data_IF_180113240138
#
_entry.id   IF_180113240138
#
_cell.length_a   1.000
_cell.length_b   1.000
_cell.length_c   1.000
_cell.angle_alpha   90.00
_cell.angle_beta   90.00
_cell.angle_gamma   90.00
#
_symmetry.space_group_name_H-M   'P 1'
#
loop_
_entity.id
_entity.type
_entity.pdbx_description
1 polymer ?
#
# COMPACT_ATOMS: atom_id res chain seq x y z
N UNK A 1 -12.89 -4.06 -15.60
CA UNK A 1 -13.40 -5.79 -15.13
C UNK A 1 -14.42 -5.29 -13.99
N UNK A 2 -15.37 -6.48 -13.73
CA UNK A 2 -16.03 -6.07 -12.68
C UNK A 2 -15.90 -7.54 -11.82
N UNK A 3 -15.33 -7.41 -10.34
CA UNK A 3 -14.27 -8.46 -9.70
C UNK A 3 -15.22 -8.42 -8.44
N UNK A 4 -15.95 -8.92 -7.39
CA UNK A 4 -16.35 -9.14 -6.17
C UNK A 4 -15.17 -9.77 -5.19
N UNK A 5 -14.84 -8.98 -4.59
CA UNK A 5 -13.79 -9.08 -3.18
C UNK A 5 -14.16 -9.64 -2.09
N UNK A 6 -13.78 -10.93 -1.61
CA UNK A 6 -14.05 -11.12 -0.23
C UNK A 6 -12.89 -10.97 0.49
N UNK A 7 -13.20 -11.49 2.19
CA UNK A 7 -11.97 -11.06 3.06
C UNK A 7 -11.69 -9.83 2.91
N UNK A 8 -11.93 -8.86 3.12
CA UNK A 8 -11.49 -7.39 3.03
C UNK A 8 -10.25 -7.44 4.43
N UNK A 9 -9.31 -6.68 4.53
CA UNK A 9 -8.33 -6.30 5.28
C UNK A 9 -7.51 -5.18 5.28
N UNK A 10 -7.11 -4.58 6.14
CA UNK A 10 -6.33 -3.46 6.57
C UNK A 10 -5.10 -3.38 7.20
N UNK A 11 -4.64 -2.52 6.26
CA UNK A 11 -3.07 -2.50 6.57
C UNK A 11 -2.61 -1.23 7.36
N UNK A 12 -2.46 -1.48 8.29
CA UNK A 12 -2.12 0.18 8.80
C UNK A 12 -0.41 0.56 9.47
N UNK A 13 -0.01 1.78 8.81
CA UNK A 13 1.37 2.82 9.69
C UNK A 13 0.78 3.28 10.39
N UNK A 14 2.14 3.51 11.02
CA UNK A 14 1.93 4.82 12.45
C UNK A 14 1.47 6.51 11.88
N UNK A 15 1.56 6.73 11.14
CA UNK A 15 1.09 7.91 10.57
C UNK A 15 0.44 7.94 9.03
N UNK A 16 -0.21 7.05 8.71
CA UNK A 16 -0.60 6.83 7.74
C UNK A 16 -2.12 6.34 7.65
N UNK A 17 -2.84 6.90 6.77
CA UNK A 17 -4.01 6.03 6.76
C UNK A 17 -4.17 4.71 6.56
N UNK A 18 -5.03 3.92 6.82
CA UNK A 18 -5.35 2.23 6.51
C UNK A 18 -5.25 2.54 5.16
N UNK A 19 -4.84 1.19 4.57
CA UNK A 19 -4.57 0.90 3.75
C UNK A 19 -5.92 -0.55 3.28
N UNK A 20 -6.74 -0.37 2.96
CA UNK A 20 -8.15 -1.46 2.38
C UNK A 20 -7.44 -2.48 1.29
N UNK A 21 -7.45 -3.34 2.10
CA UNK A 21 -7.40 -4.56 0.38
C UNK A 21 -8.39 -5.08 0.45
N UNK A 22 -9.08 -6.17 -0.61
CA UNK A 22 -9.94 -7.24 -0.53
C UNK A 22 -9.15 -8.16 -1.90
N UNK A 23 -9.48 -9.82 -1.21
CA UNK A 23 -9.60 -10.26 -2.74
C UNK A 23 -10.57 -11.11 -3.44
N UNK A 24 -10.11 -11.10 -4.42
CA UNK A 24 -10.88 -11.70 -5.22
C UNK A 24 -11.16 -13.10 -5.05
N UNK A 25 -12.24 -13.40 -6.07
CA UNK A 25 -12.41 -15.06 -6.07
C UNK A 25 -11.10 -16.01 -7.04
N UNK A 26 -10.67 -14.97 -7.85
CA UNK A 26 -9.51 -15.77 -8.71
C UNK A 26 -8.03 -15.79 -7.39
N UNK A 27 -8.14 -15.22 -6.22
CA UNK A 27 -7.63 -14.99 -5.51
C UNK A 27 -6.29 -14.10 -5.67
N UNK A 28 -6.79 -12.71 -6.58
CA UNK A 28 -6.00 -11.59 -6.48
C UNK A 28 -6.41 -10.55 -5.74
N UNK A 29 -5.72 -10.14 -5.00
CA UNK A 29 -5.57 -8.68 -4.03
C UNK A 29 -5.49 -7.82 -4.77
N UNK A 30 -6.75 -6.67 -4.45
CA UNK A 30 -6.76 -5.64 -4.64
C UNK A 30 -6.96 -4.76 -3.63
N UNK A 31 -6.21 -3.46 -4.36
CA UNK A 31 -6.61 -2.27 -2.94
C UNK A 31 -7.67 -1.36 -3.47
N UNK A 32 -8.48 -1.18 -2.66
CA UNK A 32 -9.46 0.09 -2.47
C UNK A 32 -9.03 1.42 -2.69
N UNK A 33 -9.30 1.78 -4.34
CA UNK A 33 -8.13 2.77 -4.36
C UNK A 33 -8.99 4.43 -4.08
N UNK A 34 -10.81 4.12 -4.57
CA UNK A 34 -11.78 4.64 -4.31
C UNK A 34 -11.53 5.24 -2.41
N UNK A 35 -11.71 4.36 -1.98
CA UNK A 35 -11.42 4.21 0.04
C UNK A 35 -10.47 5.29 -0.01
N UNK A 36 -9.28 5.10 -0.33
CA UNK A 36 -8.10 6.28 -0.07
C UNK A 36 -8.32 7.00 -0.14
N UNK A 37 -8.80 7.92 -1.42
CA UNK A 37 -8.71 9.01 -2.34
C UNK A 37 -9.97 9.50 -1.17
N UNK A 38 -10.86 9.24 -0.74
CA UNK A 38 -12.02 9.48 0.01
C UNK A 38 -11.50 9.83 1.50
N UNK A 39 -11.06 8.70 2.11
CA UNK A 39 -10.30 8.94 3.55
C UNK A 39 -9.26 10.28 3.52
N UNK A 40 -8.20 10.49 2.47
CA UNK A 40 -7.32 11.50 2.22
C UNK A 40 -8.16 12.89 2.03
N UNK A 41 -9.21 12.94 1.62
CA UNK A 41 -9.46 14.06 1.23
C UNK A 41 -9.44 14.69 0.00
N UNK A 42 -8.41 13.75 -0.61
CA UNK A 42 -8.02 14.26 -2.44
C UNK A 42 -8.19 14.19 -3.38
N UNK A 43 -9.76 14.02 -3.67
CA UNK A 43 -10.67 13.19 -4.88
C UNK A 43 -10.31 14.60 -5.61
N UNK A 44 -10.14 15.66 -5.26
CA UNK A 44 -9.91 16.85 -6.28
C UNK A 44 -8.52 17.40 -7.38
N UNK A 45 -7.32 16.72 -6.23
CA UNK A 45 -6.18 16.37 -6.68
C UNK A 45 -5.53 15.50 -7.35
N UNK A 46 -6.13 14.43 -7.10
CA UNK A 46 -5.66 13.16 -7.38
C UNK A 46 -7.41 11.96 -7.90
N UNK A 47 -6.49 11.66 -8.64
CA UNK A 47 -7.78 10.70 -9.32
C UNK A 47 -6.84 9.07 -10.17
N UNK A 48 -7.76 8.14 -10.38
CA UNK A 48 -7.51 6.60 -10.97
C UNK A 48 -6.98 7.20 -12.19
N UNK A 49 -7.79 7.85 -12.99
CA UNK A 49 -6.98 8.36 -14.33
C UNK A 49 -5.91 9.05 -14.32
N UNK A 50 -5.68 9.69 -13.79
CA UNK A 50 -4.62 10.59 -13.35
C UNK A 50 -3.31 9.92 -13.21
N UNK A 51 -3.37 8.91 -12.25
CA UNK A 51 -2.74 8.32 -11.79
C UNK A 51 -2.04 7.02 -13.23
N UNK A 52 -3.06 6.51 -13.35
CA UNK A 52 -2.87 5.47 -14.61
C UNK A 52 -1.96 6.65 -16.21
N UNK A 53 -2.27 7.40 -16.14
CA UNK A 53 -1.76 8.71 -16.85
C UNK A 53 -0.56 8.96 -16.78
N UNK A 54 -0.23 9.32 -15.38
CA UNK A 54 1.29 9.31 -15.26
C UNK A 54 2.47 8.24 -14.99
N UNK A 55 1.95 7.44 -14.62
CA UNK A 55 2.38 5.36 -14.41
C UNK A 55 2.33 5.16 -15.76
N UNK A 56 1.58 5.30 -16.38
CA UNK A 56 1.70 4.67 -17.71
C UNK A 56 2.97 3.07 -18.05
N UNK A 57 4.03 3.96 -17.81
CA UNK A 57 5.39 3.14 -18.23
C UNK A 57 5.09 2.03 -16.60
N UNK A 58 4.52 1.79 -15.45
CA UNK A 58 4.55 1.04 -14.55
C UNK A 58 3.23 -0.05 -14.82
N UNK A 59 2.40 0.35 -15.42
CA UNK A 59 1.27 -0.23 -16.04
C UNK A 59 1.78 -1.09 -17.12
N UNK A 60 2.36 -1.24 -18.17
CA UNK A 60 3.34 -1.93 -19.25
C UNK A 60 4.21 -2.87 -18.82
N UNK A 61 4.90 -2.03 -17.58
CA UNK A 61 6.34 -3.01 -17.19
C UNK A 61 5.65 -4.22 -16.05
N UNK A 62 4.50 -4.32 -15.65
CA UNK A 62 3.44 -5.18 -14.98
C UNK A 62 3.03 -5.85 -15.40
N UNK A 63 2.20 -5.51 -16.87
CA UNK A 63 1.97 -6.15 -17.84
C UNK A 63 3.08 -7.16 -18.48
N UNK A 64 4.12 -6.63 -18.65
CA UNK A 64 5.39 -7.47 -19.54
C UNK A 64 5.76 -8.45 -18.31
N UNK A 65 5.82 -8.41 -17.10
CA UNK A 65 6.71 -9.21 -16.56
C UNK A 65 5.69 -9.72 -15.99
N UNK A 66 4.21 -9.93 -15.55
CA UNK A 66 3.76 -11.19 -15.40
C UNK A 66 2.70 -11.43 -16.21
N UNK A 67 3.10 -11.41 -17.43
CA UNK A 67 2.00 -11.34 -18.64
C UNK A 67 0.70 -11.36 -18.68
N UNK A 68 0.30 -10.44 -18.02
CA UNK A 68 -1.36 -10.06 -17.67
C UNK A 68 -1.85 -8.80 -18.22
N UNK A 69 -3.36 -9.31 -19.01
CA UNK A 69 -4.20 -8.36 -19.28
C UNK A 69 -4.26 -7.11 -18.71
N UNK A 70 -3.97 -5.64 -19.07
CA UNK A 70 -4.76 -4.39 -18.50
C UNK A 70 -5.85 -4.66 -17.70
N UNK A 71 -7.09 -5.30 -17.73
CA UNK A 71 -7.94 -5.40 -17.02
C UNK A 71 -8.08 -6.17 -15.72
N UNK A 72 -6.67 -6.71 -15.50
CA UNK A 72 -6.71 -7.51 -14.11
C UNK A 72 -5.70 -6.55 -13.06
N UNK A 73 -5.45 -5.33 -13.79
CA UNK A 73 -4.41 -4.52 -12.80
C UNK A 73 -5.65 -3.63 -12.39
N UNK A 74 -6.56 -3.22 -12.96
CA UNK A 74 -7.46 -2.54 -12.59
C UNK A 74 -9.34 -3.30 -12.69
N UNK A 75 -10.11 -3.23 -11.70
CA UNK A 75 -11.49 -3.60 -11.31
C UNK A 75 -12.22 -2.59 -10.93
N UNK A 76 -13.78 -3.09 -11.25
CA UNK A 76 -14.33 -2.26 -10.53
C UNK A 76 -15.13 -3.11 -9.48
N UNK A 77 -15.47 -3.22 -8.08
CA UNK A 77 -15.77 -3.57 -7.34
C UNK A 77 -17.82 -3.93 -7.48
N UNK A 78 -18.22 -4.47 -7.52
CA UNK A 78 -19.95 -5.39 -8.21
C UNK A 78 -20.45 -4.82 -6.72
N UNK A 79 -20.25 -4.91 -5.79
CA UNK A 79 -20.82 -4.12 -4.50
C UNK A 79 -21.01 -3.01 -4.48
N UNK A 80 -20.08 -2.10 -4.49
CA UNK A 80 -19.50 -1.12 -4.10
C UNK A 80 -19.47 0.55 -5.40
N UNK A 81 -19.04 -0.23 -6.26
CA UNK A 81 -18.81 0.74 -7.38
C UNK A 81 -17.08 1.23 -7.28
N UNK A 82 -16.42 1.12 -6.29
CA UNK A 82 -15.23 1.30 -6.11
C UNK A 82 -14.41 0.76 -7.12
N UNK A 83 -13.26 1.86 -7.17
CA UNK A 83 -12.19 1.20 -8.30
C UNK A 83 -10.77 0.48 -7.59
N UNK A 84 -10.58 -0.46 -7.84
CA UNK A 84 -9.62 -1.25 -7.15
C UNK A 84 -8.16 -1.51 -8.28
N UNK A 85 -7.38 -1.90 -7.22
CA UNK A 85 -5.80 -1.32 -8.40
C UNK A 85 -5.24 -3.03 -8.11
N UNK A 86 -4.55 -3.66 -8.48
CA UNK A 86 -3.92 -4.92 -7.96
C UNK A 86 -2.84 -4.43 -7.06
N UNK A 87 -2.47 -5.72 -6.18
CA UNK A 87 -1.43 -5.44 -5.32
C UNK A 87 -0.38 -4.94 -5.70
N UNK A 88 0.45 -5.14 -6.74
CA UNK A 88 1.34 -5.27 -7.25
C UNK A 88 1.58 -3.50 -7.73
N UNK A 89 0.71 -2.24 -8.00
CA UNK A 89 0.43 -0.85 -7.96
C UNK A 89 -0.08 -0.39 -6.74
N UNK A 90 -0.70 -0.74 -5.94
CA UNK A 90 -1.05 -0.59 -4.44
C UNK A 90 -0.14 0.58 -3.73
N UNK A 91 1.26 0.34 -3.88
CA UNK A 91 1.63 0.77 -3.23
C UNK A 91 2.65 2.66 -4.18
N UNK A 92 2.54 2.21 -5.06
CA UNK A 92 3.09 3.19 -6.32
C UNK A 92 1.65 4.09 -6.26
N UNK A 93 0.46 3.89 -5.87
CA UNK A 93 -0.94 4.71 -6.00
C UNK A 93 -0.57 5.27 -4.85
N UNK A 94 -0.60 5.04 -3.78
CA UNK A 94 -0.46 5.44 -2.27
C UNK A 94 0.59 6.37 -2.30
N UNK A 95 1.88 6.64 -2.87
CA UNK A 95 3.01 7.30 -2.99
C UNK A 95 2.45 8.52 -4.04
N UNK A 96 2.16 8.28 -4.62
CA UNK A 96 1.17 9.14 -5.50
C UNK A 96 0.28 10.15 -4.89
N UNK A 97 -0.44 9.76 -4.38
CA UNK A 97 -1.74 10.51 -3.68
C UNK A 97 -0.79 11.17 -2.31
N UNK A 98 0.18 10.62 -1.79
CA UNK A 98 0.97 10.60 -0.50
C UNK A 98 2.30 10.37 -0.89
N UNK A 99 3.04 11.41 -1.27
CA UNK A 99 4.83 11.24 -1.46
C UNK A 99 5.26 11.19 -0.11
N UNK A 100 5.02 11.51 1.36
CA UNK A 100 5.35 10.75 2.58
C UNK A 100 5.61 10.18 2.60
N UNK A 101 4.29 8.95 2.06
CA UNK A 101 4.52 7.25 2.57
C UNK A 101 5.31 7.14 1.14
N UNK A 102 5.42 7.45 0.19
CA UNK A 102 6.38 7.23 -0.82
C UNK A 102 7.82 6.94 -0.43
N UNK A 103 8.16 7.91 -0.09
CA UNK A 103 9.63 8.41 0.94
C UNK A 103 10.04 7.39 1.56
N UNK A 104 9.42 6.95 2.67
CA UNK A 104 9.17 6.24 3.81
C UNK A 104 9.02 4.86 3.05
N UNK A 105 8.53 4.81 1.82
CA UNK A 105 8.82 3.02 1.37
C UNK A 105 10.04 2.78 1.09
N UNK A 106 10.73 3.90 0.46
CA UNK A 106 11.53 4.12 -0.79
C UNK A 106 12.77 3.47 0.35
N UNK A 107 12.60 4.09 1.65
CA UNK A 107 13.64 4.20 2.41
C UNK A 107 13.50 2.72 3.04
N UNK A 108 12.36 1.93 3.43
CA UNK A 108 12.32 0.63 3.92
C UNK A 108 12.88 0.07 2.84
N UNK A 109 12.84 -0.04 1.58
CA UNK A 109 13.27 -0.78 0.35
C UNK A 109 14.65 -0.40 0.88
N UNK A 110 15.67 0.11 0.49
CA UNK A 110 17.20 0.27 0.44
C UNK A 110 17.65 0.07 1.71
N UNK A 111 16.61 -0.33 2.77
CA UNK A 111 17.80 -0.70 3.60
C UNK A 111 17.35 -2.24 3.99
N UNK A 112 16.37 -2.86 3.08
CA UNK A 112 16.11 -4.39 2.91
C UNK A 112 17.36 -4.49 2.05
N UNK A 113 17.64 -4.00 0.87
CA UNK A 113 18.65 -4.10 -0.06
C UNK A 113 20.09 -4.15 0.60
N UNK A 114 20.57 -3.07 1.14
CA UNK A 114 21.74 -2.53 1.99
C UNK A 114 21.99 -4.11 3.37
N UNK A 115 20.79 -4.11 4.18
CA UNK A 115 20.65 -4.67 5.69
C UNK A 115 20.04 -6.39 4.92
N UNK A 116 19.54 -6.52 4.18
CA UNK A 116 18.76 -7.89 3.84
C UNK A 116 17.50 -7.89 4.77
N UNK A 117 17.18 -6.94 6.05
CA UNK A 117 16.33 -7.08 6.20
C UNK A 117 15.40 -5.61 6.83
N UNK A 118 14.32 -5.36 6.39
CA UNK A 118 13.83 -4.37 6.91
C UNK A 118 12.58 -4.32 7.79
N UNK A 119 12.29 -3.38 8.37
CA UNK A 119 10.97 -3.34 9.67
C UNK A 119 10.54 -2.03 9.32
N UNK A 120 9.15 -2.05 9.65
CA UNK A 120 8.04 -0.72 10.11
C UNK A 120 8.57 0.05 11.17
N UNK A 121 8.44 1.12 10.99
CA UNK A 121 8.40 1.78 12.49
C UNK A 121 7.37 1.29 13.30
N UNK A 122 6.48 0.75 13.21
CA UNK A 122 5.10 0.50 14.23
C UNK A 122 5.70 -1.32 14.56
N UNK A 123 6.22 -1.46 13.58
CA UNK A 123 6.93 -3.43 14.12
C UNK A 123 8.15 -2.96 14.96
N UNK A 124 8.91 -2.28 14.71
CA UNK A 124 10.16 -1.66 15.66
C UNK A 124 9.21 -1.14 16.83
N UNK A 125 7.99 -0.46 17.34
CA UNK A 125 7.31 -0.25 18.32
C UNK A 125 7.30 -1.44 18.92
N UNK A 126 6.41 -2.06 17.96
CA UNK A 126 6.10 -3.51 18.71
C UNK A 126 6.93 -4.40 19.33
N UNK A 127 8.20 -4.70 19.03
CA UNK A 127 9.06 -5.32 18.88
C UNK A 127 9.63 -5.14 20.60
N UNK A 128 9.77 -3.45 20.73
CA UNK A 128 10.46 -2.94 21.92
C UNK A 128 9.58 -3.12 23.06
N UNK A 129 8.10 -2.89 22.93
CA UNK A 129 7.44 -3.11 23.95
C UNK A 129 7.05 -4.64 24.41
N UNK A 130 7.37 -5.43 23.17
CA UNK A 130 7.51 -6.99 23.94
C UNK A 130 8.74 -7.49 24.42
N UNK A 131 9.47 -6.71 24.09
CA UNK A 131 11.02 -7.19 24.69
C UNK A 131 11.56 -6.32 26.00
N UNK A 132 11.54 -5.34 26.22
CA UNK A 132 12.12 -4.12 26.98
C UNK A 132 10.76 -3.70 28.06
N UNK A 133 11.33 -3.38 29.16
CA UNK A 133 10.37 -2.56 30.06
C UNK A 133 11.34 -1.07 29.78
N UNK A 134 9.92 -0.54 30.59
CA UNK A 134 10.37 1.09 30.34
C UNK A 134 11.48 1.59 30.79
N UNK A 135 11.97 0.74 32.13
CA UNK A 135 13.67 1.16 32.58
C UNK A 135 14.11 0.64 31.85
N UNK A 136 14.59 -0.45 31.31
CA UNK A 136 15.57 -1.01 30.40
C UNK A 136 15.55 -0.36 29.38
N UNK A 137 14.56 0.33 28.86
CA UNK A 137 14.31 1.27 27.67
C UNK A 137 15.17 2.75 27.70
N UNK A 138 14.66 3.38 29.04
CA UNK A 138 15.47 4.34 29.04
C UNK A 138 17.01 4.15 29.79
N UNK A 139 17.23 2.95 30.23
CA UNK A 139 19.25 2.75 30.07
C UNK A 139 20.03 2.99 28.83
N UNK A 140 19.02 2.31 27.99
CA UNK A 140 19.53 2.24 26.51
C UNK A 140 19.96 3.40 26.05
N UNK A 141 18.60 4.35 26.00
CA UNK A 141 18.62 5.91 25.20
C UNK A 141 19.27 6.57 26.31
N UNK A 142 19.60 6.72 27.53
CA UNK A 142 20.78 7.11 28.08
C UNK A 142 22.54 7.34 28.12
N UNK A 143 22.78 5.99 27.12
CA UNK A 143 24.21 5.63 27.06
C UNK A 143 24.35 5.97 25.39
#
# INVERSE_FOLDING_TARGET
MKVRTKAPFTVKYMEFPELLFGTSENGINYFDATTYLTEKGDGNKHSVIDFTRKFAFWFESVKAVYEVPDFELMATDEATGHVLIDESLALLFVAYVDPGFGVYMMERMSELLLDGVTLSDTRIVQTIRNRLTKEELLKLIDT
#
